data_IF_874692709733
#
_entry.id   IF_874692709733
#
_cell.length_a   1.000
_cell.length_b   1.000
_cell.length_c   1.000
_cell.angle_alpha   90.00
_cell.angle_beta   90.00
_cell.angle_gamma   90.00
#
_symmetry.space_group_name_H-M   'P 1'
#
loop_
_entity.id
_entity.type
_entity.pdbx_description
1 polymer ?
#
# COMPACT_ATOMS: atom_id res chain seq x y z
N UNK A 1 -0.78 -29.57 4.96
CA UNK A 1 -0.85 -28.14 5.50
C UNK A 1 0.38 -27.79 4.91
N UNK A 2 0.16 -26.68 4.47
CA UNK A 2 1.45 -25.26 4.38
C UNK A 2 1.91 -24.92 5.32
N UNK A 3 2.98 -25.53 6.17
CA UNK A 3 3.64 -25.01 7.14
C UNK A 3 4.35 -23.58 6.92
N UNK A 4 3.23 -22.52 5.99
CA UNK A 4 4.23 -20.88 5.35
C UNK A 4 5.00 -20.84 6.54
N UNK A 5 6.15 -20.26 6.67
CA UNK A 5 7.19 -19.68 8.29
C UNK A 5 6.90 -18.24 7.64
N UNK A 6 5.80 -17.50 7.86
CA UNK A 6 5.94 -15.84 7.59
C UNK A 6 6.76 -15.49 8.03
N UNK A 7 7.43 -15.67 9.10
CA UNK A 7 8.63 -14.76 9.78
C UNK A 7 9.86 -14.95 8.76
N UNK A 8 9.98 -15.90 7.77
CA UNK A 8 11.13 -15.97 7.18
C UNK A 8 10.80 -15.23 5.80
N UNK A 9 9.83 -15.59 5.36
CA UNK A 9 8.93 -14.63 4.58
C UNK A 9 8.87 -13.49 4.35
N UNK A 10 8.81 -12.96 5.57
CA UNK A 10 8.73 -11.61 5.52
C UNK A 10 10.24 -11.11 5.59
N UNK A 11 10.76 -11.68 6.00
CA UNK A 11 12.56 -11.14 5.73
C UNK A 11 13.55 -11.13 4.58
N UNK A 12 13.04 -12.71 3.67
CA UNK A 12 13.29 -12.87 2.02
C UNK A 12 12.56 -11.74 1.43
N UNK A 13 11.26 -11.19 1.46
CA UNK A 13 10.83 -9.91 1.03
C UNK A 13 11.13 -8.60 1.08
N UNK A 14 11.29 -8.39 2.42
CA UNK A 14 11.83 -7.47 2.80
C UNK A 14 12.87 -7.10 2.24
N UNK A 15 14.20 -8.49 2.03
CA UNK A 15 15.97 -8.18 1.61
C UNK A 15 14.98 -7.94 0.01
N UNK A 16 14.10 -8.86 -0.54
CA UNK A 16 14.07 -8.76 -2.23
C UNK A 16 13.52 -7.47 -2.36
N UNK A 17 12.78 -6.76 -1.95
CA UNK A 17 12.07 -5.65 -2.09
C UNK A 17 13.21 -4.40 -2.40
N UNK A 18 14.18 -4.39 -1.59
CA UNK A 18 15.66 -3.80 -1.81
C UNK A 18 15.56 -1.83 -1.88
N UNK A 19 16.50 -1.82 -2.57
CA UNK A 19 15.73 0.06 -2.76
C UNK A 19 15.63 0.24 -3.81
N UNK A 20 15.43 1.64 -4.59
CA UNK A 20 15.03 1.58 -5.66
C UNK A 20 15.85 3.37 -6.24
N UNK A 21 15.97 3.96 -7.06
CA UNK A 21 16.79 5.25 -7.20
C UNK A 21 16.23 6.41 -6.44
N UNK A 22 14.96 6.54 -5.93
CA UNK A 22 14.07 7.56 -5.05
C UNK A 22 13.92 7.43 -3.76
N UNK A 23 14.95 5.97 -3.78
CA UNK A 23 13.84 5.77 -1.87
C UNK A 23 14.79 6.74 -1.04
N UNK A 24 14.10 7.73 -0.07
CA UNK A 24 14.92 8.28 1.00
C UNK A 24 15.34 9.86 0.42
N UNK A 25 14.59 9.77 -0.77
CA UNK A 25 14.37 11.22 -1.52
C UNK A 25 13.46 12.23 -1.03
N UNK A 26 13.29 13.58 -1.53
CA UNK A 26 12.44 14.48 -1.24
C UNK A 26 11.57 14.28 -1.94
N UNK A 27 11.27 12.68 -2.60
CA UNK A 27 9.87 12.47 -3.53
C UNK A 27 8.80 12.03 -2.55
N UNK A 28 9.35 11.30 -1.64
CA UNK A 28 8.14 10.41 -0.91
C UNK A 28 7.72 11.52 0.01
N UNK A 29 8.55 12.13 0.46
CA UNK A 29 8.07 13.43 1.43
C UNK A 29 7.06 14.54 0.81
N UNK A 30 7.54 14.77 -0.66
CA UNK A 30 6.28 15.55 -1.50
C UNK A 30 5.37 14.72 -2.02
N UNK A 31 5.12 13.62 -2.56
CA UNK A 31 4.00 12.99 -2.31
C UNK A 31 2.87 12.61 -1.75
N UNK A 32 3.85 12.85 0.24
CA UNK A 32 2.82 12.33 1.12
C UNK A 32 2.48 13.85 1.51
N UNK A 33 2.68 15.04 0.91
CA UNK A 33 2.08 16.19 0.88
C UNK A 33 0.93 16.37 0.26
N UNK A 34 1.59 15.82 -1.42
CA UNK A 34 0.62 16.29 -2.37
C UNK A 34 -0.71 15.60 -2.54
N UNK A 35 -0.61 13.66 -2.28
CA UNK A 35 -1.48 12.80 -2.60
C UNK A 35 -2.85 12.92 -2.11
N UNK A 36 -2.88 13.16 -0.70
CA UNK A 36 -4.09 13.25 -0.19
C UNK A 36 -5.27 14.14 -0.89
N UNK A 37 -4.59 15.75 -1.57
CA UNK A 37 -5.00 16.42 -2.16
C UNK A 37 -5.73 15.67 -3.38
N UNK A 38 -4.80 15.15 -4.22
CA UNK A 38 -5.13 14.29 -5.72
C UNK A 38 -6.20 13.28 -5.27
N UNK A 39 -6.55 12.72 -4.43
CA UNK A 39 -7.14 11.98 -4.07
C UNK A 39 -8.38 12.17 -3.52
N UNK A 40 -8.29 12.90 -2.84
CA UNK A 40 -10.28 13.84 -2.72
C UNK A 40 -10.54 14.43 -3.99
N UNK A 41 -9.68 15.08 -4.96
CA UNK A 41 -10.25 15.20 -5.87
C UNK A 41 -10.70 13.73 -6.89
N UNK A 42 -9.88 13.38 -6.81
CA UNK A 42 -10.90 11.85 -8.09
C UNK A 42 -11.77 11.77 -6.66
N UNK A 43 -11.91 11.25 -5.69
CA UNK A 43 -12.81 10.80 -5.26
C UNK A 43 -14.14 11.30 -5.68
N UNK A 44 -14.16 13.20 -5.82
CA UNK A 44 -15.18 13.77 -6.16
C UNK A 44 -15.66 13.38 -7.70
N UNK A 45 -14.69 13.23 -8.35
CA UNK A 45 -14.80 13.24 -9.72
C UNK A 45 -15.51 11.22 -9.82
N UNK A 46 -14.66 11.03 -9.67
CA UNK A 46 -15.09 9.61 -9.86
C UNK A 46 -17.16 9.13 -8.94
N UNK A 47 -17.11 10.11 -7.92
CA UNK A 47 -18.48 10.34 -7.42
C UNK A 47 -19.95 10.47 -8.45
N UNK A 48 -19.42 11.88 -9.43
CA UNK A 48 -19.76 12.63 -10.34
C UNK A 48 -20.31 11.83 -11.55
N UNK A 49 -18.95 10.76 -12.11
CA UNK A 49 -18.91 10.27 -13.19
C UNK A 49 -19.87 8.98 -12.84
N UNK A 50 -19.75 7.97 -11.74
CA UNK A 50 -20.14 6.97 -11.81
C UNK A 50 -21.70 6.82 -10.53
N UNK A 51 -22.31 8.11 -10.10
CA UNK A 51 -23.12 8.14 -9.54
C UNK A 51 -23.27 7.43 -7.92
N UNK A 52 -21.66 6.52 -7.13
CA UNK A 52 -21.67 5.86 -6.87
C UNK A 52 -20.52 6.78 -5.77
N UNK A 53 -21.70 6.97 -4.59
CA UNK A 53 -20.45 7.65 -3.35
C UNK A 53 -19.77 7.00 -2.69
N UNK A 54 -19.19 7.38 -1.80
CA UNK A 54 -18.35 6.74 -0.59
C UNK A 54 -18.94 6.89 1.22
N UNK A 55 -18.97 6.61 1.77
CA UNK A 55 -18.75 7.01 3.02
C UNK A 55 -17.35 7.52 3.32
N UNK A 56 -17.14 8.42 4.04
CA UNK A 56 -16.43 9.45 4.38
C UNK A 56 -15.09 9.84 3.41
N UNK A 57 -13.95 10.37 3.86
CA UNK A 57 -13.13 11.39 3.18
C UNK A 57 -11.88 9.64 2.96
N UNK A 58 -10.93 9.74 2.08
CA UNK A 58 -9.98 8.25 1.62
C UNK A 58 -8.66 8.94 2.25
N UNK A 59 -8.36 8.14 3.17
CA UNK A 59 -7.14 8.25 3.49
C UNK A 59 -6.04 7.47 2.53
N UNK A 60 -5.00 8.44 2.85
CA UNK A 60 -4.05 8.28 1.44
C UNK A 60 -2.59 8.09 2.56
N UNK A 61 -1.77 7.11 2.15
CA UNK A 61 -0.50 7.34 2.91
C UNK A 61 0.17 6.51 1.80
N UNK A 62 1.79 7.24 1.47
CA UNK A 62 2.63 6.73 0.80
C UNK A 62 3.37 6.05 1.36
N UNK A 63 4.10 4.87 0.46
CA UNK A 63 4.83 3.61 1.40
C UNK A 63 5.90 3.64 0.63
N UNK A 64 6.60 3.45 1.14
CA UNK A 64 8.34 2.91 0.47
C UNK A 64 8.06 0.95 0.29
N UNK A 65 8.97 -0.03 -0.45
CA UNK A 65 8.38 -1.09 -0.60
C UNK A 65 8.37 -2.03 0.24
N UNK A 66 9.41 -1.57 1.56
CA UNK A 66 9.47 -2.36 2.98
C UNK A 66 8.42 -2.28 3.84
N UNK A 67 7.59 -1.20 3.77
CA UNK A 67 7.11 -0.81 4.37
C UNK A 67 5.61 -1.59 4.02
N UNK A 68 5.47 -1.73 2.50
CA UNK A 68 4.39 -2.25 1.34
C UNK A 68 4.64 -3.59 2.30
N UNK A 69 5.80 -4.44 2.04
CA UNK A 69 5.54 -5.71 2.74
C UNK A 69 5.06 -5.81 3.81
N UNK A 70 5.61 -5.06 5.09
CA UNK A 70 5.12 -4.87 6.00
C UNK A 70 3.66 -5.16 6.58
N UNK A 71 2.80 -3.77 5.13
CA UNK A 71 1.44 -3.74 5.31
C UNK A 71 0.52 -4.90 5.20
N UNK A 72 1.34 -5.12 3.94
CA UNK A 72 0.78 -6.45 3.07
C UNK A 72 0.20 -7.81 3.66
N UNK A 73 2.12 -8.23 4.11
CA UNK A 73 2.21 -9.66 4.55
C UNK A 73 1.04 -10.80 5.04
N UNK A 74 0.57 -10.34 5.98
CA UNK A 74 -0.51 -10.17 6.83
C UNK A 74 -2.36 -10.66 5.99
N UNK A 75 -2.26 -10.00 4.77
CA UNK A 75 -3.15 -9.72 3.61
C UNK A 75 -3.14 -11.24 2.94
N UNK A 76 -1.38 -11.53 2.15
CA UNK A 76 -0.89 -12.97 2.04
C UNK A 76 -0.92 -14.26 2.59
N UNK A 77 -0.97 -14.07 3.89
CA UNK A 77 -1.16 -15.11 4.61
C UNK A 77 -2.72 -15.72 4.48
N UNK A 78 -3.71 -14.51 5.16
CA UNK A 78 -5.21 -15.11 4.81
C UNK A 78 -5.35 -15.51 3.31
N UNK A 79 -4.68 -15.31 1.90
CA UNK A 79 -4.88 -15.02 0.86
C UNK A 79 -4.67 -16.72 0.40
N UNK A 80 -3.60 -17.46 1.27
CA UNK A 80 -2.80 -18.47 1.05
C UNK A 80 -3.25 -19.62 1.98
N UNK A 81 -4.40 -19.37 3.16
CA UNK A 81 -5.18 -20.36 3.92
C UNK A 81 -6.13 -21.31 3.16
N UNK A 82 -6.36 -22.32 3.17
CA UNK A 82 -7.21 -23.39 2.48
C UNK A 82 -8.18 -22.64 2.62
N UNK A 83 -9.25 -22.85 1.47
CA UNK A 83 -10.47 -22.88 1.15
C UNK A 83 -11.36 -23.57 2.16
#
# INVERSE_FOLDING_TARGET
MSTTQWDLTQRIASQFAGSYPLAGTYHEERYAAQAPDFVARAAELVTEETGLGTDGQPTVDVVSRQQWVDVNLAAFERLLEPV
#
